data_IF_606671663584
#
_entry.id   IF_606671663584
#
_cell.length_a   1.000
_cell.length_b   1.000
_cell.length_c   1.000
_cell.angle_alpha   90.00
_cell.angle_beta   90.00
_cell.angle_gamma   90.00
#
_symmetry.space_group_name_H-M   'P 1'
#
loop_
_entity.id
_entity.type
_entity.pdbx_description
1 polymer ?
#
# COMPACT_ATOMS: atom_id res chain seq x y z
N UNK A 1 -20.63 -7.74 -0.08
CA UNK A 1 -20.10 -6.81 -0.53
C UNK A 1 -21.26 -6.42 -1.94
N UNK A 2 -21.34 -5.08 -2.07
CA UNK A 2 -22.03 -4.00 -2.65
C UNK A 2 -21.55 -4.43 -4.34
N UNK A 3 -22.28 -4.29 -5.35
CA UNK A 3 -21.77 -3.75 -6.65
C UNK A 3 -20.93 -2.75 -6.68
N UNK A 4 -21.33 -1.55 -6.10
CA UNK A 4 -20.19 -0.30 -5.82
C UNK A 4 -19.33 -0.31 -5.39
N UNK A 5 -19.10 -1.33 -3.92
CA UNK A 5 -18.11 -1.58 -3.32
C UNK A 5 -16.75 -2.95 -4.04
N UNK A 6 -17.75 -3.59 -5.01
CA UNK A 6 -17.12 -4.13 -5.85
C UNK A 6 -16.33 -3.86 -7.09
N UNK A 7 -16.95 -2.50 -7.53
CA UNK A 7 -16.42 -1.83 -8.69
C UNK A 7 -15.46 -1.07 -7.55
N UNK A 8 -15.53 -0.58 -6.87
CA UNK A 8 -14.33 0.74 -6.26
C UNK A 8 -13.14 -0.33 -5.95
N UNK A 9 -13.78 -1.42 -5.68
CA UNK A 9 -12.52 -2.94 -5.10
C UNK A 9 -11.83 -3.05 -6.69
N UNK A 10 -11.96 -3.10 -7.39
CA UNK A 10 -11.73 -3.38 -8.85
C UNK A 10 -11.49 -2.55 -9.69
N UNK A 11 -11.54 -0.90 -9.45
CA UNK A 11 -10.99 -0.25 -9.69
C UNK A 11 -9.53 -0.30 -8.92
N UNK A 12 -9.26 0.05 -7.55
CA UNK A 12 -7.98 -0.42 -6.60
C UNK A 12 -7.14 -0.95 -7.34
N UNK A 13 -7.95 -2.21 -7.78
CA UNK A 13 -6.81 -3.42 -8.43
C UNK A 13 -5.95 -3.07 -10.04
N UNK A 14 -6.95 -2.06 -10.54
CA UNK A 14 -6.43 -1.92 -11.05
C UNK A 14 -5.43 -0.62 -11.33
N UNK A 15 -5.38 0.21 -10.57
CA UNK A 15 -4.10 1.39 -10.25
C UNK A 15 -3.21 0.64 -9.70
N UNK A 16 -3.02 -0.35 -8.93
CA UNK A 16 -2.10 -1.07 -8.26
C UNK A 16 -1.19 -1.60 -9.59
N UNK A 17 -1.79 -2.30 -10.06
CA UNK A 17 -1.12 -2.71 -11.69
C UNK A 17 -0.32 -1.26 -11.99
N UNK A 18 -0.54 -0.30 -12.59
CA UNK A 18 -0.27 0.76 -12.96
C UNK A 18 0.84 1.62 -11.99
N UNK A 19 0.90 1.07 -10.63
CA UNK A 19 1.90 1.58 -10.01
C UNK A 19 3.18 0.81 -10.52
N UNK A 20 3.32 -0.32 -11.05
CA UNK A 20 4.50 -1.59 -11.47
C UNK A 20 5.73 -0.82 -10.89
N UNK A 21 7.03 -0.80 -11.13
CA UNK A 21 8.45 -0.57 -11.01
C UNK A 21 8.69 1.25 -10.28
N UNK A 22 7.57 1.83 -10.83
CA UNK A 22 7.55 3.23 -10.17
C UNK A 22 8.26 3.43 -8.83
N UNK A 23 8.05 2.74 -8.05
CA UNK A 23 8.22 3.35 -6.13
C UNK A 23 9.66 2.31 -6.21
N UNK A 24 10.30 1.54 -7.28
CA UNK A 24 11.65 1.23 -7.13
C UNK A 24 11.29 -0.40 -6.86
N UNK A 25 10.46 -0.72 -7.53
CA UNK A 25 10.53 -2.54 -7.68
C UNK A 25 11.71 -2.95 -8.96
N UNK A 26 12.66 -3.11 -8.52
CA UNK A 26 13.64 -3.40 -9.54
C UNK A 26 13.66 -5.24 -9.22
N UNK A 27 12.75 -5.64 -8.09
CA UNK A 27 12.81 -7.11 -7.90
C UNK A 27 11.53 -7.39 -8.44
N UNK A 28 10.93 -8.69 -9.13
CA UNK A 28 10.13 -9.77 -8.98
C UNK A 28 8.84 -9.75 -8.46
N UNK A 29 8.45 -8.97 -7.84
CA UNK A 29 7.24 -8.85 -6.75
C UNK A 29 7.09 -7.31 -7.35
N UNK A 30 5.81 -7.74 -8.12
CA UNK A 30 5.38 -6.09 -8.49
C UNK A 30 4.51 -5.68 -7.37
N UNK A 31 4.16 -4.19 -7.42
CA UNK A 31 2.91 -3.59 -6.00
C UNK A 31 1.61 -5.06 -5.94
N UNK A 32 1.19 -4.86 -4.81
CA UNK A 32 0.19 -5.70 -4.69
C UNK A 32 -1.02 -4.89 -3.48
N UNK A 33 -2.16 -5.29 -4.05
CA UNK A 33 -3.37 -4.92 -2.99
C UNK A 33 -3.80 -5.94 -2.30
N UNK A 34 -3.96 -5.89 -0.97
CA UNK A 34 -4.33 -7.01 0.11
C UNK A 34 -5.76 -6.24 0.51
N UNK A 35 -6.58 -7.46 0.64
CA UNK A 35 -8.03 -7.38 1.28
C UNK A 35 -7.32 -8.21 2.47
N UNK A 36 -7.78 -7.32 3.73
CA UNK A 36 -7.31 -7.54 4.79
C UNK A 36 -8.70 -7.47 5.98
N UNK A 37 -8.21 -8.04 7.29
CA UNK A 37 -9.38 -7.72 8.34
C UNK A 37 -8.40 -7.00 9.61
N UNK A 38 -6.91 -6.99 9.16
CA UNK A 38 -6.25 -6.46 10.18
C UNK A 38 -7.00 -4.82 10.72
N UNK A 39 -6.94 -4.87 12.00
CA UNK A 39 -7.18 -3.48 12.25
C UNK A 39 -5.90 -2.38 11.86
N UNK A 40 -5.03 -2.48 11.65
CA UNK A 40 -4.36 -1.43 11.45
C UNK A 40 -2.75 -1.76 10.76
N UNK A 41 -1.96 -0.63 10.25
CA UNK A 41 -0.65 -1.28 9.26
C UNK A 41 0.45 -1.78 10.58
N UNK A 42 0.38 -1.54 11.87
CA UNK A 42 1.15 -2.74 12.56
C UNK A 42 0.55 -4.09 12.21
N UNK A 43 -0.83 -4.38 12.46
CA UNK A 43 -1.16 -5.87 12.69
C UNK A 43 -1.28 -6.17 11.40
N UNK A 44 -0.44 -5.65 10.07
CA UNK A 44 -0.35 -6.08 8.88
C UNK A 44 0.89 -6.77 9.01
N UNK A 45 2.07 -6.98 9.80
CA UNK A 45 3.37 -7.28 9.94
C UNK A 45 3.42 -8.76 9.65
N UNK A 46 2.07 -9.70 9.63
CA UNK A 46 2.12 -10.61 9.11
C UNK A 46 1.98 -11.31 7.97
N UNK A 47 1.80 -10.20 7.33
CA UNK A 47 1.79 -10.46 5.59
C UNK A 47 3.64 -10.39 5.23
N UNK A 48 4.18 -9.58 6.02
CA UNK A 48 6.00 -9.62 5.15
C UNK A 48 6.59 -10.73 5.95
N UNK A 49 7.58 -10.94 5.68
CA UNK A 49 8.68 -11.74 5.99
C UNK A 49 9.22 -11.19 7.48
N UNK A 50 9.43 -12.26 8.25
CA UNK A 50 9.64 -12.15 9.58
C UNK A 50 10.73 -10.94 10.22
N UNK A 51 11.85 -10.70 9.39
CA UNK A 51 12.89 -9.98 9.84
C UNK A 51 12.82 -8.66 9.23
N UNK A 52 11.72 -8.02 8.76
CA UNK A 52 10.85 -6.90 8.08
C UNK A 52 10.22 -5.90 9.71
N UNK A 53 10.85 -4.88 9.77
CA UNK A 53 10.57 -4.25 11.14
C UNK A 53 9.38 -2.75 10.00
N UNK A 54 8.37 -2.64 11.11
CA UNK A 54 7.90 -1.48 10.80
C UNK A 54 8.51 0.00 11.20
N UNK A 55 8.37 0.58 10.46
CA UNK A 55 9.32 2.10 10.69
C UNK A 55 8.41 2.83 10.08
N UNK A 56 8.32 4.13 10.44
CA UNK A 56 7.50 5.28 9.94
C UNK A 56 8.15 6.25 8.77
N UNK A 57 7.68 6.48 8.42
CA UNK A 57 7.44 6.82 6.91
C UNK A 57 7.38 8.87 6.96
N UNK A 58 8.18 9.71 6.75
CA UNK A 58 8.29 11.14 7.60
C UNK A 58 7.31 11.27 5.82
N UNK A 59 6.49 12.55 6.15
CA UNK A 59 5.29 12.98 5.46
C UNK A 59 5.88 13.37 3.97
N UNK A 60 7.19 14.27 3.95
CA UNK A 60 7.70 14.60 2.76
C UNK A 60 8.05 13.48 2.01
N UNK A 61 8.60 12.19 2.56
CA UNK A 61 9.46 10.80 1.64
C UNK A 61 7.58 10.43 1.26
N UNK A 62 6.64 10.24 2.34
CA UNK A 62 5.41 9.48 1.55
C UNK A 62 4.92 10.57 0.07
N UNK A 63 5.26 12.00 0.40
CA UNK A 63 4.78 12.89 -0.88
C UNK A 63 5.07 12.68 -2.43
N UNK A 64 6.64 12.60 -2.18
CA UNK A 64 7.70 11.79 -2.99
C UNK A 64 7.47 10.86 -3.85
N UNK A 65 6.80 9.49 -2.71
CA UNK A 65 6.78 8.20 -3.39
C UNK A 65 4.87 8.50 -4.43
N UNK A 66 4.04 9.36 -3.75
CA UNK A 66 2.74 9.49 -4.41
C UNK A 66 3.20 10.70 -5.87
N UNK A 67 4.29 11.65 -6.07
CA UNK A 67 4.90 12.15 -7.25
C UNK A 67 5.27 11.09 -8.02
N UNK A 68 5.96 10.11 -7.79
CA UNK A 68 6.70 9.29 -8.63
C UNK A 68 5.80 8.34 -9.19
N UNK A 69 4.86 7.66 -8.31
CA UNK A 69 3.17 6.96 -8.47
C UNK A 69 2.39 7.44 -8.62
N UNK A 70 2.16 8.38 -9.59
CA UNK A 70 0.31 9.03 -9.80
C UNK A 70 -1.06 7.69 -9.58
N UNK A 71 -0.79 6.77 -9.75
CA UNK A 71 -2.16 5.92 -9.44
C UNK A 71 -2.14 5.39 -8.03
N UNK A 72 -0.84 5.77 -7.49
CA UNK A 72 -1.18 5.76 -6.19
C UNK A 72 -1.81 6.69 -5.29
N UNK A 73 -1.53 7.90 -5.71
CA UNK A 73 -2.15 8.88 -5.60
C UNK A 73 -3.63 8.88 -5.96
N UNK A 74 -3.95 8.58 -6.84
CA UNK A 74 -5.31 8.08 -7.41
C UNK A 74 -5.85 7.13 -6.30
N UNK A 75 -5.71 6.34 -5.71
CA UNK A 75 -5.95 5.41 -4.96
C UNK A 75 -6.58 6.32 -3.23
N UNK A 76 -5.35 7.06 -3.09
CA UNK A 76 -5.92 8.00 -2.32
C UNK A 76 -6.86 8.45 -2.32
N UNK A 77 -7.06 8.81 -3.67
CA UNK A 77 -8.09 10.28 -3.78
C UNK A 77 -9.54 8.94 -4.00
N UNK A 78 -9.42 7.92 -4.53
CA UNK A 78 -10.65 6.98 -4.44
C UNK A 78 -10.98 6.55 -2.73
N UNK A 79 -10.21 6.21 -1.90
CA UNK A 79 -10.23 6.25 -0.48
C UNK A 79 -10.07 7.62 0.52
N UNK A 80 -10.52 8.65 -0.04
CA UNK A 80 -10.14 9.92 0.68
C UNK A 80 -11.27 10.02 1.97
N UNK A 81 -12.36 9.20 2.06
CA UNK A 81 -13.16 8.75 3.32
C UNK A 81 -12.59 8.18 4.69
N UNK A 82 -11.62 7.02 4.13
CA UNK A 82 -10.98 6.03 4.88
C UNK A 82 -9.58 6.83 5.57
N UNK A 83 -9.44 6.13 7.05
CA UNK A 83 -8.39 6.78 7.43
C UNK A 83 -7.11 6.18 6.87
N UNK A 84 -5.85 6.89 6.33
CA UNK A 84 -5.14 6.23 5.74
C UNK A 84 -4.27 6.16 6.89
N UNK A 85 -2.65 5.10 6.57
CA UNK A 85 -1.61 5.43 7.64
C UNK A 85 -0.98 4.15 6.64
N UNK A 86 0.57 4.90 7.05
CA UNK A 86 1.63 4.60 5.86
C UNK A 86 2.88 4.60 6.42
N UNK A 87 3.75 3.62 6.21
CA UNK A 87 5.21 3.26 6.59
C UNK A 87 5.72 2.49 5.78
N UNK A 88 6.97 1.80 6.04
CA UNK A 88 8.24 1.21 5.59
C UNK A 88 8.16 -0.16 6.55
N UNK A 89 8.26 -0.48 6.12
CA UNK A 89 8.59 -2.53 6.58
C UNK A 89 10.19 -2.39 6.25
N UNK A 90 11.00 -2.30 6.34
CA UNK A 90 12.22 -2.40 6.31
C UNK A 90 13.00 -3.44 7.14
N UNK A 91 13.77 -4.03 6.09
CA UNK A 91 14.76 -5.32 6.56
C UNK A 91 15.84 -4.83 6.58
N UNK A 92 16.38 -3.84 5.66
CA UNK A 92 18.17 -3.29 5.98
C UNK A 92 17.56 -2.10 4.96
N UNK A 93 18.80 -0.91 4.86
CA UNK A 93 19.50 0.02 3.80
C UNK A 93 19.15 -0.31 2.18
N UNK A 94 18.89 -1.88 1.84
CA UNK A 94 18.66 -2.12 0.21
C UNK A 94 17.34 -2.36 0.23
N UNK A 95 16.82 -2.68 1.36
CA UNK A 95 15.58 -3.64 1.04
C UNK A 95 14.89 -3.21 1.99
N UNK A 96 13.29 -2.47 1.03
CA UNK A 96 11.98 -2.36 2.13
C UNK A 96 11.05 -2.50 1.00
N UNK A 97 9.71 -1.96 1.90
CA UNK A 97 8.62 -2.14 1.33
C UNK A 97 7.76 -0.69 1.94
N UNK A 98 7.25 -0.70 0.62
CA UNK A 98 6.38 1.19 0.58
C UNK A 98 5.11 0.49 1.18
N UNK A 99 4.51 0.98 2.20
CA UNK A 99 3.20 0.69 2.69
C UNK A 99 1.96 1.37 2.93
N UNK A 100 0.67 1.33 2.14
CA UNK A 100 -0.12 2.06 2.85
C UNK A 100 -1.46 1.20 3.29
N UNK A 101 -2.05 1.21 4.54
CA UNK A 101 -3.06 1.28 4.88
C UNK A 101 -4.44 1.97 5.01
N UNK A 102 -5.55 1.66 4.57
CA UNK A 102 -6.72 2.20 4.65
C UNK A 102 -7.53 1.46 5.32
N UNK A 103 -8.29 1.91 6.63
CA UNK A 103 -9.12 1.26 7.62
C UNK A 103 -10.78 1.71 6.83
N UNK A 104 -10.68 0.87 5.54
CA UNK A 104 -12.05 1.14 4.66
C UNK A 104 -13.14 0.14 5.05
N UNK A 105 -13.02 -0.56 6.36
CA UNK A 105 -14.22 -1.65 6.44
C UNK A 105 -15.40 -0.97 6.30
N UNK A 106 -15.41 0.24 6.73
CA UNK A 106 -16.81 0.70 6.72
C UNK A 106 -17.23 1.10 5.22
N UNK A 107 -16.90 1.42 4.34
CA UNK A 107 -16.93 2.52 3.16
C UNK A 107 -16.99 0.42 2.49
N UNK A 108 -16.05 -0.32 2.41
CA UNK A 108 -15.73 -1.00 1.66
C UNK A 108 -15.96 -3.19 2.07
N UNK A 109 -16.41 -2.70 3.11
CA UNK A 109 -17.12 -4.12 3.96
C UNK A 109 -15.37 -4.79 4.02
N UNK A 110 -13.98 -4.45 4.26
CA UNK A 110 -12.35 -4.93 4.34
C UNK A 110 -11.91 -3.68 4.36
N UNK A 111 -10.50 -3.97 4.82
CA UNK A 111 -9.40 -2.76 5.22
C UNK A 111 -8.56 -3.68 3.81
N UNK A 112 -7.90 -2.17 3.28
CA UNK A 112 -6.62 -2.05 2.34
C UNK A 112 -5.62 -2.39 2.72
N UNK A 113 -4.65 -3.07 2.46
CA UNK A 113 -3.19 -2.83 2.37
C UNK A 113 -2.28 -3.01 0.85
N UNK A 114 -2.21 -1.68 0.39
CA UNK A 114 -1.01 -1.48 -0.43
C UNK A 114 0.13 -1.83 0.03
N UNK A 115 0.96 -2.16 -0.86
CA UNK A 115 2.43 -2.46 -0.39
C UNK A 115 3.38 -3.00 -1.87
N UNK A 116 4.30 -2.39 -1.76
CA UNK A 116 5.59 -2.56 -2.98
C UNK A 116 7.11 -2.73 -2.68
N UNK A 117 7.50 -3.46 -2.88
CA UNK A 117 8.70 -3.89 -2.75
C UNK A 117 9.61 -3.18 -3.29
N UNK A 118 10.90 -2.55 -2.78
CA UNK A 118 12.26 -1.41 -3.24
C UNK A 118 13.28 -2.11 -2.96
N UNK A 119 14.25 -2.42 -3.89
CA UNK A 119 15.41 -3.20 -3.76
C UNK A 119 16.19 -1.91 -4.25
N UNK A 120 17.22 -1.48 -3.55
CA UNK A 120 18.61 -0.66 -4.71
C UNK A 120 19.90 -1.73 -4.74
N UNK A 121 20.16 -1.18 -5.59
CA UNK A 121 21.31 -1.87 -5.93
C UNK A 121 22.42 -1.34 -6.38
#
# INVERSE_FOLDING_TARGET
>A
MTPEQFDTINRLFQLTFQVGDRLGSESSDPAQLLLTSQPDLEGCQAYFPPDYTLEPLEAERWQEHLADAPALAEMVCVLASSPLTYGLYRQDEVSWWVCAFWAAREQLGTNLLFRAHRVET
#
